data_IF_379429160928
#
_entry.id   IF_379429160928
#
_cell.length_a   1.000
_cell.length_b   1.000
_cell.length_c   1.000
_cell.angle_alpha   90.00
_cell.angle_beta   90.00
_cell.angle_gamma   90.00
#
_symmetry.space_group_name_H-M   'P 1'
#
loop_
_entity.id
_entity.type
_entity.pdbx_description
1 polymer ?
#
# COMPACT_ATOMS: atom_id res chain seq x y z
N UNK A 1 -25.40 -19.07 2.58
CA UNK A 1 -25.38 -17.93 3.37
C UNK A 1 -26.55 -17.39 2.93
N UNK A 2 -27.23 -17.15 3.93
CA UNK A 2 -28.58 -15.52 3.47
C UNK A 2 -27.87 -14.61 4.01
N UNK A 3 -27.23 -13.40 2.93
CA UNK A 3 -27.49 -12.02 3.41
C UNK A 3 -28.63 -10.90 3.14
N UNK A 4 -28.24 -10.45 4.17
CA UNK A 4 -29.43 -9.26 4.55
C UNK A 4 -29.16 -8.14 3.28
N UNK A 5 -27.92 -7.79 2.68
CA UNK A 5 -27.35 -7.02 1.94
C UNK A 5 -26.17 -7.07 1.70
N UNK A 6 -25.58 -6.88 0.13
CA UNK A 6 -24.44 -7.43 -0.95
C UNK A 6 -23.44 -6.05 -0.86
N UNK A 7 -22.29 -6.13 -0.61
CA UNK A 7 -21.45 -5.27 -0.93
C UNK A 7 -20.39 -5.45 -1.64
N UNK A 8 -19.92 -5.08 -3.02
CA UNK A 8 -19.00 -5.08 -3.91
C UNK A 8 -18.16 -3.94 -3.86
N UNK A 9 -16.90 -3.76 -3.02
CA UNK A 9 -15.97 -2.65 -3.26
C UNK A 9 -15.09 -2.50 -4.69
N UNK A 10 -14.14 -1.53 -4.68
CA UNK A 10 -13.53 -1.66 -6.16
C UNK A 10 -12.51 -2.80 -6.13
N UNK A 11 -12.74 -3.41 -7.88
CA UNK A 11 -12.29 -4.88 -7.90
C UNK A 11 -10.76 -4.15 -8.62
N UNK A 12 -9.79 -4.76 -8.32
CA UNK A 12 -8.52 -5.28 -9.24
C UNK A 12 -7.85 -6.24 -9.45
N UNK A 13 -7.14 -5.94 -10.42
CA UNK A 13 -6.39 -7.50 -10.62
C UNK A 13 -5.91 -7.79 -9.20
N UNK A 14 -6.18 -8.71 -8.75
CA UNK A 14 -5.33 -9.65 -7.44
C UNK A 14 -5.63 -11.31 -7.50
N UNK A 15 -4.83 -11.93 -7.11
CA UNK A 15 -5.15 -13.26 -6.36
C UNK A 15 -5.33 -14.05 -8.01
N UNK A 16 -4.97 -13.84 -9.14
CA UNK A 16 -4.83 -14.26 -10.28
C UNK A 16 -4.72 -15.70 -10.33
N UNK A 17 -4.42 -17.01 -10.09
CA UNK A 17 -4.36 -18.04 -9.51
C UNK A 17 -5.67 -18.54 -8.99
N UNK A 18 -6.56 -17.77 -8.53
CA UNK A 18 -7.79 -18.50 -7.90
C UNK A 18 -9.15 -17.68 -8.67
N UNK A 19 -8.90 -16.57 -8.68
CA UNK A 19 -9.91 -15.43 -9.46
C UNK A 19 -10.45 -15.71 -10.88
N UNK A 20 -8.62 -16.08 -11.39
CA UNK A 20 -8.51 -15.88 -13.21
C UNK A 20 -7.39 -14.67 -13.25
N UNK A 21 -7.07 -14.82 -14.27
CA UNK A 21 -6.07 -13.93 -15.36
C UNK A 21 -7.28 -12.26 -15.54
N UNK A 22 -8.04 -12.02 -15.73
CA UNK A 22 -8.76 -11.42 -16.11
C UNK A 22 -9.58 -10.35 -15.07
N UNK A 23 -10.15 -9.08 -14.97
CA UNK A 23 -10.28 -8.46 -14.09
C UNK A 23 -12.07 -8.62 -14.34
N UNK A 24 -12.48 -9.22 -15.40
CA UNK A 24 -13.45 -9.98 -15.73
C UNK A 24 -13.91 -11.42 -14.99
N UNK A 25 -12.83 -12.09 -15.02
CA UNK A 25 -13.29 -13.41 -14.21
C UNK A 25 -12.90 -13.06 -13.11
N UNK A 26 -12.01 -11.91 -12.31
CA UNK A 26 -12.56 -11.53 -10.91
C UNK A 26 -13.95 -11.54 -10.60
N UNK A 27 -14.41 -9.86 -11.51
CA UNK A 27 -16.19 -9.68 -11.51
C UNK A 27 -16.92 -10.91 -10.74
N UNK A 28 -16.51 -11.33 -12.25
CA UNK A 28 -17.91 -12.93 -11.75
C UNK A 28 -17.61 -13.75 -10.72
N UNK A 29 -16.37 -13.62 -10.28
CA UNK A 29 -16.28 -14.84 -9.24
C UNK A 29 -16.31 -13.36 -7.83
N UNK A 30 -16.38 -12.41 -7.66
CA UNK A 30 -17.00 -11.51 -6.72
C UNK A 30 -18.23 -11.29 -7.23
N UNK A 31 -19.03 -11.13 -7.81
CA UNK A 31 -20.32 -11.31 -7.75
C UNK A 31 -21.34 -12.57 -7.72
N UNK A 32 -20.66 -13.44 -7.10
CA UNK A 32 -21.04 -14.42 -6.31
C UNK A 32 -21.73 -14.66 -5.07
N UNK A 33 -21.00 -13.70 -4.62
CA UNK A 33 -21.88 -12.92 -3.16
C UNK A 33 -23.01 -12.50 -3.24
N UNK A 34 -23.63 -12.12 -4.81
CA UNK A 34 -25.07 -11.65 -4.59
C UNK A 34 -25.78 -13.11 -4.48
N UNK A 35 -27.23 -12.59 -4.18
CA UNK A 35 -28.12 -13.67 -3.88
C UNK A 35 -29.58 -13.24 -4.49
N UNK A 36 -30.72 -14.06 -4.57
CA UNK A 36 -31.97 -13.59 -5.20
C UNK A 36 -32.66 -12.59 -4.22
N UNK A 37 -33.12 -11.70 -4.69
CA UNK A 37 -34.24 -10.63 -4.03
C UNK A 37 -33.31 -9.86 -3.19
N UNK A 38 -31.91 -9.98 -2.64
CA UNK A 38 -31.07 -9.34 -1.58
C UNK A 38 -30.35 -8.14 -2.65
N UNK A 39 -30.61 -7.37 -1.65
CA UNK A 39 -30.52 -5.92 -2.25
C UNK A 39 -28.36 -5.97 -2.17
N UNK A 40 -28.27 -5.48 -3.24
CA UNK A 40 -26.67 -5.20 -3.71
C UNK A 40 -26.11 -3.54 -4.29
N UNK A 41 -25.29 -3.50 -3.51
CA UNK A 41 -24.04 -1.98 -3.83
C UNK A 41 -22.82 -2.27 -4.56
N UNK A 42 -22.65 -1.37 -5.56
CA UNK A 42 -21.31 -1.67 -5.56
C UNK A 42 -20.58 0.12 -5.94
N UNK A 43 -19.58 0.35 -5.88
CA UNK A 43 -18.76 1.62 -6.24
C UNK A 43 -18.78 1.57 -7.81
N UNK A 44 -18.04 2.60 -8.20
CA UNK A 44 -18.07 2.67 -9.71
C UNK A 44 -16.48 1.77 -9.79
N UNK A 45 -16.56 1.36 -10.98
CA UNK A 45 -15.50 0.36 -11.90
C UNK A 45 -15.43 0.57 -13.40
N UNK A 46 -14.52 -0.10 -14.15
CA UNK A 46 -14.10 0.11 -15.12
C UNK A 46 -15.65 -0.60 -16.13
N UNK A 47 -15.93 -0.05 -17.43
CA UNK A 47 -16.94 -0.86 -17.74
C UNK A 47 -17.26 -1.77 -18.02
N UNK A 48 -15.73 -2.65 -18.01
CA UNK A 48 -15.86 -3.91 -18.41
C UNK A 48 -16.25 -5.12 -17.11
N UNK A 49 -15.88 -4.73 -16.15
CA UNK A 49 -16.01 -5.73 -14.96
C UNK A 49 -17.32 -4.79 -14.78
N UNK A 50 -17.81 -3.89 -14.42
CA UNK A 50 -18.73 -3.70 -13.96
C UNK A 50 -20.31 -4.37 -14.88
N UNK A 51 -20.13 -4.16 -16.49
CA UNK A 51 -21.32 -4.84 -17.02
C UNK A 51 -21.23 -6.68 -16.48
N UNK A 52 -20.01 -7.18 -16.20
CA UNK A 52 -20.25 -8.43 -15.22
C UNK A 52 -20.70 -8.33 -14.36
N UNK A 53 -20.77 -7.55 -13.25
CA UNK A 53 -21.68 -7.65 -12.05
C UNK A 53 -23.12 -7.17 -12.87
N UNK A 54 -23.31 -6.39 -13.42
CA UNK A 54 -24.66 -6.18 -13.72
C UNK A 54 -25.45 -7.47 -14.27
N UNK A 55 -24.74 -8.30 -15.78
CA UNK A 55 -25.28 -9.24 -16.13
C UNK A 55 -25.45 -10.65 -14.61
N UNK A 56 -24.94 -10.73 -13.71
CA UNK A 56 -24.48 -11.60 -12.73
C UNK A 56 -25.83 -11.09 -11.75
N UNK A 57 -26.16 -9.79 -11.64
CA UNK A 57 -26.78 -9.50 -10.36
C UNK A 57 -28.72 -9.60 -11.52
N UNK A 58 -28.51 -9.51 -12.63
CA UNK A 58 -29.77 -9.82 -13.57
C UNK A 58 -30.12 -11.16 -13.80
N UNK A 59 -29.24 -12.14 -13.65
CA UNK A 59 -28.83 -13.70 -13.85
C UNK A 59 -29.74 -14.24 -12.35
N UNK A 60 -28.95 -13.55 -11.40
CA UNK A 60 -29.54 -13.84 -10.17
C UNK A 60 -30.85 -13.25 -9.59
N UNK A 61 -31.44 -12.26 -10.68
CA UNK A 61 -32.44 -11.52 -9.83
C UNK A 61 -32.03 -10.99 -8.30
N UNK A 62 -30.61 -9.81 -8.21
CA UNK A 62 -30.37 -9.73 -7.37
C UNK A 62 -30.28 -7.94 -7.68
N UNK A 63 -31.41 -7.16 -7.19
CA UNK A 63 -31.17 -5.36 -6.71
C UNK A 63 -30.07 -4.99 -7.09
N UNK A 64 -29.24 -4.74 -7.53
CA UNK A 64 -27.84 -3.84 -7.94
C UNK A 64 -27.62 -2.24 -8.04
N UNK A 65 -26.98 -1.63 -7.02
CA UNK A 65 -26.99 -0.23 -6.87
C UNK A 65 -25.40 0.16 -6.95
N UNK A 66 -25.52 1.25 -7.88
CA UNK A 66 -24.02 1.97 -7.73
C UNK A 66 -24.31 3.10 -6.40
N UNK A 67 -23.47 3.20 -5.61
CA UNK A 67 -22.99 4.50 -4.59
C UNK A 67 -22.89 5.73 -5.05
N UNK A 68 -23.81 6.58 -3.90
CA UNK A 68 -23.41 7.84 -4.70
C UNK A 68 -22.12 8.14 -4.33
N UNK A 69 -21.69 9.44 -4.33
CA UNK A 69 -20.40 9.88 -4.08
C UNK A 69 -20.84 10.69 -2.82
N UNK A 70 -19.69 10.20 -2.03
CA UNK A 70 -19.49 10.73 -0.59
C UNK A 70 -20.34 12.54 -0.12
N UNK A 71 -19.84 13.52 -1.51
CA UNK A 71 -20.61 14.61 -1.16
C UNK A 71 -22.24 14.54 -1.04
N UNK A 72 -22.57 13.61 -1.66
CA UNK A 72 -24.14 13.16 -1.42
C UNK A 72 -25.12 13.25 -0.19
N UNK A 73 -23.70 13.07 0.58
CA UNK A 73 -24.57 12.65 1.87
C UNK A 73 -24.37 13.81 3.01
N UNK A 74 -23.80 14.91 2.56
CA UNK A 74 -23.24 16.06 3.27
C UNK A 74 -24.50 16.91 3.10
N UNK A 75 -24.73 18.00 3.75
CA UNK A 75 -25.53 19.13 4.68
C UNK A 75 -24.63 20.12 4.00
N UNK A 76 -25.20 21.33 3.79
CA UNK A 76 -24.99 22.51 3.69
C UNK A 76 -23.85 23.07 4.88
N UNK A 77 -22.84 23.66 4.54
CA UNK A 77 -21.35 23.85 5.53
C UNK A 77 -21.28 22.25 6.08
N UNK A 78 -21.64 21.53 6.22
CA UNK A 78 -20.91 20.15 6.75
C UNK A 78 -20.70 19.23 6.19
N UNK A 79 -19.32 19.01 6.24
CA UNK A 79 -18.66 18.13 5.31
C UNK A 79 -18.18 16.89 5.82
N UNK A 80 -18.39 15.75 5.89
CA UNK A 80 -17.95 14.38 6.26
C UNK A 80 -16.91 13.74 7.15
N UNK A 81 -16.10 13.92 7.72
CA UNK A 81 -14.89 13.61 8.32
C UNK A 81 -14.90 12.09 8.26
N UNK A 82 -13.63 11.31 7.78
CA UNK A 82 -13.55 9.96 7.75
C UNK A 82 -12.31 10.36 8.51
N UNK A 83 -12.02 9.00 9.67
CA UNK A 83 -11.02 8.84 10.23
C UNK A 83 -9.90 7.92 9.48
N UNK A 84 -10.32 7.06 8.03
CA UNK A 84 -9.04 6.87 7.59
C UNK A 84 -8.82 7.61 6.45
N UNK A 85 -7.49 7.94 6.64
CA UNK A 85 -6.74 8.95 5.25
C UNK A 85 -7.29 8.19 3.40
N UNK A 86 -7.22 9.27 2.99
CA UNK A 86 -6.96 8.87 1.63
C UNK A 86 -8.17 8.76 0.59
N UNK A 87 -8.53 9.23 -0.64
CA UNK A 87 -9.56 9.06 -1.42
C UNK A 87 -9.82 8.46 -1.23
N UNK A 88 -9.82 7.13 -1.88
CA UNK A 88 -9.79 5.68 -1.90
C UNK A 88 -11.06 5.13 -0.66
N UNK A 89 -11.16 6.10 0.85
CA UNK A 89 -11.65 5.68 1.53
C UNK A 89 -12.91 6.19 1.52
N UNK A 90 -13.17 7.34 0.71
CA UNK A 90 -14.54 7.94 0.33
C UNK A 90 -15.31 7.11 -0.35
N UNK A 91 -14.66 6.36 -1.52
CA UNK A 91 -16.02 5.50 -2.21
C UNK A 91 -16.21 4.41 -1.16
N UNK A 92 -15.18 3.56 -0.45
CA UNK A 92 -15.13 2.99 1.06
C UNK A 92 -16.40 2.98 2.09
N UNK A 93 -16.40 4.14 2.49
CA UNK A 93 -17.79 5.08 3.11
C UNK A 93 -18.62 5.28 2.65
N UNK A 94 -18.89 5.43 1.61
CA UNK A 94 -20.33 5.69 1.01
C UNK A 94 -20.60 4.11 0.23
N UNK A 95 -19.42 2.94 0.40
CA UNK A 95 -20.44 1.75 0.18
C UNK A 95 -21.18 1.47 1.38
N UNK A 96 -20.05 1.52 2.74
CA UNK A 96 -20.44 1.19 4.19
C UNK A 96 -21.89 1.90 4.83
N UNK A 97 -21.99 3.43 4.31
CA UNK A 97 -22.76 4.03 4.04
C UNK A 97 -24.71 2.87 3.88
N UNK A 98 -24.30 2.71 2.88
CA UNK A 98 -25.50 2.24 2.07
C UNK A 98 -25.69 1.10 2.80
N UNK A 99 -24.56 0.05 2.71
CA UNK A 99 -24.80 -1.11 3.43
C UNK A 99 -25.36 -1.21 5.31
N UNK A 100 -24.41 -0.40 5.51
CA UNK A 100 -25.50 -0.16 7.04
C UNK A 100 -27.20 0.03 7.10
N UNK A 101 -26.91 1.10 6.11
CA UNK A 101 -28.62 1.54 6.30
C UNK A 101 -29.87 0.50 5.86
N UNK A 102 -29.33 0.12 4.42
CA UNK A 102 -29.76 -1.02 4.22
C UNK A 102 -30.67 -2.12 5.37
N UNK A 103 -29.25 -2.22 5.40
CA UNK A 103 -29.46 -3.43 7.38
C UNK A 103 -30.39 -3.20 7.83
N UNK A 104 -30.17 -1.51 8.45
CA UNK A 104 -30.94 -1.07 9.38
C UNK A 104 -32.17 -1.36 9.50
N UNK A 105 -32.93 -1.02 7.76
CA UNK A 105 -34.22 -0.31 7.15
C UNK A 105 -34.15 -2.34 7.33
N UNK A 106 -34.21 -2.83 6.80
CA UNK A 106 -34.30 -4.04 6.60
C UNK A 106 -34.64 -5.24 7.78
N UNK A 107 -33.96 -4.78 9.12
CA UNK A 107 -34.04 -4.78 10.42
C UNK A 107 -35.31 -4.27 11.40
N UNK A 108 -36.04 -3.02 10.45
CA UNK A 108 -36.73 -2.46 11.05
C UNK A 108 -36.08 -1.09 11.91
N UNK A 109 -35.34 -0.67 11.93
CA UNK A 109 -34.01 -0.20 12.87
C UNK A 109 -34.89 1.14 12.53
N UNK A 110 -35.65 2.19 13.35
CA UNK A 110 -36.28 3.65 13.15
C UNK A 110 -35.27 4.56 13.47
N UNK A 111 -35.26 5.86 12.87
CA UNK A 111 -34.24 6.92 13.50
C UNK A 111 -33.05 6.75 13.25
N UNK A 112 -32.61 6.15 11.48
CA UNK A 112 -31.30 6.17 11.25
C UNK A 112 -31.43 6.98 9.80
N UNK A 113 -31.72 7.73 9.78
CA UNK A 113 -32.02 8.48 8.37
C UNK A 113 -33.36 8.21 7.28
N UNK A 114 -34.16 8.83 7.32
CA UNK A 114 -35.30 9.03 6.56
C UNK A 114 -34.85 8.87 4.87
N UNK A 115 -34.88 7.76 4.05
CA UNK A 115 -34.80 7.60 2.74
C UNK A 115 -36.34 8.43 2.66
N UNK A 116 -36.53 9.14 1.98
CA UNK A 116 -37.47 9.37 0.65
C UNK A 116 -37.77 8.36 -0.46
N UNK A 117 -37.47 6.86 0.22
CA UNK A 117 -37.71 6.12 -0.73
C UNK A 117 -39.31 5.35 0.21
N UNK A 118 -40.26 5.84 -1.23
CA UNK A 118 -41.50 5.15 -0.94
C UNK A 118 -41.48 3.49 -0.99
N UNK A 119 -41.53 3.12 0.31
CA UNK A 119 -41.99 1.24 0.38
C UNK A 119 -42.01 0.55 -1.07
N UNK A 120 -40.87 0.50 -1.84
CA UNK A 120 -40.91 0.41 -3.22
C UNK A 120 -40.97 -1.16 -3.77
N UNK A 121 -41.62 -1.92 -4.59
CA UNK A 121 -41.25 -3.02 -4.90
C UNK A 121 -39.45 -3.07 -5.71
N UNK A 122 -38.66 -3.12 -5.46
CA UNK A 122 -37.47 -3.16 -5.62
C UNK A 122 -37.19 -3.41 -6.85
N UNK A 123 -37.04 -2.27 -7.95
CA UNK A 123 -36.85 -2.52 -9.38
C UNK A 123 -35.83 -3.46 -9.73
N UNK A 124 -36.04 -4.38 -10.46
CA UNK A 124 -35.36 -5.27 -11.14
C UNK A 124 -34.02 -4.09 -11.92
N UNK A 125 -32.87 -4.42 -12.31
CA UNK A 125 -31.59 -3.65 -12.55
C UNK A 125 -32.18 -3.46 -14.06
N UNK A 126 -32.39 -1.83 -13.87
CA UNK A 126 -32.39 -1.29 -15.37
C UNK A 126 -30.98 -0.70 -15.66
N UNK A 127 -30.86 -0.60 -17.36
CA UNK A 127 -29.58 0.02 -17.38
C UNK A 127 -29.79 1.30 -18.06
N UNK A 128 -29.17 2.62 -17.42
CA UNK A 128 -27.96 2.27 -16.54
C UNK A 128 -27.95 1.80 -15.83
N UNK A 129 -27.08 1.07 -14.84
CA UNK A 129 -26.96 1.11 -13.65
C UNK A 129 -27.88 2.17 -12.71
N UNK A 130 -28.82 1.85 -11.54
CA UNK A 130 -29.35 3.07 -11.08
C UNK A 130 -28.52 3.27 -9.66
N UNK A 131 -28.36 4.59 -9.88
CA UNK A 131 -27.44 5.10 -8.30
C UNK A 131 -28.49 5.07 -7.72
N UNK A 132 -28.22 4.87 -6.47
CA UNK A 132 -28.68 4.93 -4.75
C UNK A 132 -28.95 6.05 -4.37
N UNK A 133 -29.94 6.16 -3.92
CA UNK A 133 -30.11 7.57 -3.18
C UNK A 133 -29.38 7.35 -2.48
N UNK A 134 -28.92 8.77 -1.95
CA UNK A 134 -28.25 9.44 -1.12
C UNK A 134 -29.19 9.85 0.56
N UNK A 135 -28.80 9.63 1.62
CA UNK A 135 -29.82 9.91 2.94
C UNK A 135 -28.74 10.77 3.74
N UNK A 136 -29.47 11.47 4.47
CA UNK A 136 -28.88 12.22 5.28
C UNK A 136 -28.64 11.16 6.52
N UNK A 137 -27.33 10.97 6.59
CA UNK A 137 -26.52 10.06 8.00
C UNK A 137 -26.89 10.27 9.15
N UNK A 138 -27.04 9.58 10.21
CA UNK A 138 -27.72 9.73 11.64
C UNK A 138 -26.12 9.80 12.12
N UNK A 139 -26.17 10.90 13.03
CA UNK A 139 -25.23 10.69 13.92
C UNK A 139 -24.12 9.32 14.24
N UNK A 140 -24.58 8.09 14.84
CA UNK A 140 -23.93 7.27 15.07
C UNK A 140 -23.16 6.75 13.79
N UNK A 141 -23.52 7.12 12.50
CA UNK A 141 -22.85 7.05 11.06
C UNK A 141 -21.43 7.27 11.46
N UNK A 142 -22.11 8.81 11.37
CA UNK A 142 -21.17 10.04 11.50
C UNK A 142 -19.92 9.61 12.05
N UNK A 143 -20.38 9.67 13.54
CA UNK A 143 -19.49 9.04 14.51
C UNK A 143 -18.70 7.47 14.10
N UNK A 144 -19.31 6.85 13.63
CA UNK A 144 -18.54 5.42 13.18
C UNK A 144 -17.67 5.47 11.96
N UNK A 145 -17.91 6.88 11.15
CA UNK A 145 -16.81 6.64 10.12
C UNK A 145 -15.51 7.29 10.37
N UNK A 146 -16.50 8.49 11.65
CA UNK A 146 -14.87 9.75 12.20
C UNK A 146 -13.91 8.47 12.95
N UNK A 147 -14.37 8.00 13.86
CA UNK A 147 -14.03 6.46 14.81
C UNK A 147 -12.93 5.42 14.39
N UNK A 148 -13.40 5.27 12.58
CA UNK A 148 -13.34 4.43 12.50
C UNK A 148 -11.51 4.14 11.93
N UNK A 149 -10.54 3.28 13.07
CA UNK A 149 -9.32 2.37 12.55
C UNK A 149 -9.16 1.59 12.12
N UNK A 150 -8.36 1.21 11.09
CA UNK A 150 -8.21 -0.16 10.65
C UNK A 150 -6.68 -0.26 10.31
N UNK A 151 -5.84 -0.99 11.28
CA UNK A 151 -4.66 -0.91 11.45
C UNK A 151 -4.31 -1.41 10.12
N UNK A 152 -2.92 -0.72 9.34
CA UNK A 152 -2.21 -0.63 8.74
C UNK A 152 -2.74 -0.67 7.18
N UNK A 153 -3.66 0.27 7.18
CA UNK A 153 -4.78 1.08 6.40
C UNK A 153 -3.96 2.54 6.25
N UNK A 154 -3.17 3.15 5.27
CA UNK A 154 -3.29 4.76 5.47
C UNK A 154 -2.54 5.06 6.86
N UNK A 155 -1.83 4.53 7.43
CA UNK A 155 -1.88 4.79 9.01
C UNK A 155 -0.21 4.94 8.96
N UNK A 156 -0.53 6.37 9.78
CA UNK A 156 0.58 6.78 9.92
C UNK A 156 0.94 6.84 12.05
N UNK A 157 2.27 6.52 11.94
CA UNK A 157 2.93 6.20 13.33
C UNK A 157 3.64 7.36 13.89
N UNK A 158 3.80 8.12 14.36
CA UNK A 158 4.78 9.05 15.22
C UNK A 158 6.27 8.49 16.04
N UNK A 159 7.02 8.33 16.46
CA UNK A 159 8.36 7.97 17.16
C UNK A 159 8.83 8.89 17.13
N UNK A 160 9.41 9.57 17.95
CA UNK A 160 10.54 10.56 17.95
C UNK A 160 10.72 11.30 16.52
N UNK A 161 11.88 11.50 16.25
CA UNK A 161 12.29 11.74 14.64
C UNK A 161 11.77 11.00 13.75
N UNK A 162 11.22 9.94 13.84
CA UNK A 162 10.54 8.74 12.92
C UNK A 162 9.14 8.55 12.66
N UNK A 163 8.53 8.98 11.47
CA UNK A 163 7.48 8.95 10.86
C UNK A 163 7.40 7.02 10.04
N UNK A 164 6.43 6.69 10.88
CA UNK A 164 6.21 5.80 9.87
C UNK A 164 4.76 5.58 9.41
N UNK A 165 4.71 5.21 7.82
CA UNK A 165 3.68 5.14 7.11
C UNK A 165 3.55 4.26 6.73
N UNK A 166 2.14 3.53 7.04
CA UNK A 166 2.00 1.83 7.07
C UNK A 166 0.98 1.93 6.12
N UNK A 167 0.94 1.21 5.46
CA UNK A 167 -0.05 0.61 3.95
C UNK A 167 -0.23 -0.88 3.24
N UNK A 168 -1.28 -1.52 3.84
CA UNK A 168 -1.21 -3.09 2.83
C UNK A 168 -1.46 -2.93 1.55
N UNK A 169 -1.27 -1.89 0.67
CA UNK A 169 -1.31 -1.75 -0.18
C UNK A 169 -0.44 -2.86 -1.27
N UNK A 170 -0.89 -3.51 -2.31
CA UNK A 170 -0.30 -4.68 -2.90
C UNK A 170 -0.95 -4.86 -4.53
N UNK A 171 -1.50 -4.19 -4.93
CA UNK A 171 -2.04 -4.53 -6.18
C UNK A 171 -2.01 -2.74 -6.75
N UNK A 172 -1.76 -3.11 -8.36
CA UNK A 172 -2.01 -1.21 -8.81
C UNK A 172 -2.45 -0.43 -8.56
N UNK A 173 -3.39 -0.56 -8.15
CA UNK A 173 -4.41 0.23 -7.39
C UNK A 173 -4.09 0.83 -6.08
N UNK A 174 -3.84 -0.03 -5.05
CA UNK A 174 -3.70 -0.03 -4.14
C UNK A 174 -2.48 0.55 -3.68
N UNK A 175 -1.25 0.69 -4.53
CA UNK A 175 -0.08 0.96 -4.63
C UNK A 175 -0.32 2.49 -5.10
N UNK A 176 -0.99 2.67 -6.41
CA UNK A 176 -1.26 3.93 -6.45
C UNK A 176 -2.09 4.79 -5.50
N UNK A 177 -2.79 4.72 -4.82
CA UNK A 177 -3.48 5.33 -3.33
C UNK A 177 -2.99 5.75 -2.26
N UNK A 178 -1.76 4.65 -2.16
CA UNK A 178 -0.40 4.34 -1.43
C UNK A 178 0.07 5.30 -1.52
N UNK A 179 0.58 5.75 -2.77
CA UNK A 179 1.62 6.52 -3.23
C UNK A 179 1.00 7.88 -3.11
N UNK A 180 -0.37 8.54 -3.25
CA UNK A 180 -0.88 9.57 -3.09
C UNK A 180 -1.20 10.10 -2.07
N UNK A 181 -1.53 8.96 -1.53
CA UNK A 181 -1.63 9.54 0.19
C UNK A 181 0.01 9.98 1.03
N UNK A 182 1.05 8.90 0.71
CA UNK A 182 2.36 9.40 0.80
C UNK A 182 2.92 10.53 0.83
N UNK A 183 2.97 10.74 -0.32
CA UNK A 183 3.46 11.95 -1.09
C UNK A 183 2.31 13.59 0.15
N UNK A 184 1.01 13.11 -0.30
CA UNK A 184 0.55 14.32 0.31
C UNK A 184 0.80 14.48 1.65
N UNK A 185 0.46 13.42 2.47
CA UNK A 185 0.98 13.43 4.15
C UNK A 185 2.55 13.80 4.13
N UNK A 186 3.65 12.87 3.71
CA UNK A 186 5.27 13.17 4.07
C UNK A 186 5.49 14.74 3.25
N UNK A 187 4.99 15.00 2.49
CA UNK A 187 4.98 16.63 1.99
C UNK A 187 4.75 17.49 3.20
N UNK A 188 3.21 17.47 3.77
CA UNK A 188 2.98 18.66 4.59
C UNK A 188 3.74 18.34 6.13
N UNK A 189 4.21 17.44 6.35
CA UNK A 189 5.06 17.08 7.73
C UNK A 189 6.57 17.54 7.48
N UNK A 190 7.50 17.24 6.03
CA UNK A 190 8.43 18.01 5.43
C UNK A 190 8.08 19.72 5.99
N UNK A 191 7.27 20.07 5.09
CA UNK A 191 6.64 21.62 5.44
C UNK A 191 6.78 22.14 6.69
N UNK A 192 6.28 21.26 7.80
CA UNK A 192 5.97 21.80 9.02
C UNK A 192 7.54 21.42 9.84
N UNK A 193 8.22 20.72 9.40
CA UNK A 193 9.49 20.59 9.76
C UNK A 193 10.64 21.68 9.49
N UNK A 194 11.50 21.74 9.80
CA UNK A 194 12.77 22.34 9.72
C UNK A 194 13.78 21.09 9.96
N UNK A 195 14.02 20.82 9.15
CA UNK A 195 15.88 20.23 8.45
C UNK A 195 15.92 19.02 7.28
N UNK A 196 16.77 18.18 7.41
CA UNK A 196 16.91 17.48 6.12
C UNK A 196 15.89 16.20 6.66
N UNK A 197 15.32 15.61 5.53
CA UNK A 197 14.26 14.33 5.35
C UNK A 197 15.20 13.56 4.78
N UNK A 198 15.54 11.95 5.62
CA UNK A 198 15.47 11.00 4.64
C UNK A 198 14.19 10.13 4.42
N UNK A 199 13.75 9.62 3.15
CA UNK A 199 12.71 8.70 3.02
C UNK A 199 13.25 7.51 3.02
N UNK A 200 12.49 6.31 3.65
CA UNK A 200 12.74 4.54 3.34
C UNK A 200 11.68 4.15 3.07
N UNK A 201 11.79 3.39 1.78
CA UNK A 201 10.78 2.16 1.40
C UNK A 201 11.02 0.90 2.11
N UNK A 202 10.77 0.55 2.88
CA UNK A 202 10.51 -1.61 3.50
C UNK A 202 8.89 -2.13 2.78
N UNK A 203 9.62 -3.11 1.53
CA UNK A 203 9.12 -3.21 0.65
C UNK A 203 9.45 -4.98 0.34
N UNK A 204 8.06 -5.40 0.54
CA UNK A 204 7.88 -7.28 -0.19
C UNK A 204 6.47 -7.32 -0.68
N UNK A 205 6.10 -8.04 -1.49
CA UNK A 205 5.46 -9.06 -2.15
C UNK A 205 5.05 -10.27 -2.04
N UNK A 206 4.30 -10.77 -2.16
CA UNK A 206 3.89 -12.56 -1.88
C UNK A 206 3.38 -12.66 -3.09
N UNK A 207 3.78 -14.20 -3.59
CA UNK A 207 2.86 -14.81 -4.40
C UNK A 207 3.47 -14.50 -5.61
N UNK A 208 2.42 -14.90 -6.94
CA UNK A 208 2.58 -14.14 -8.39
C UNK A 208 2.50 -12.95 -8.88
N UNK A 209 2.84 -12.05 -8.13
CA UNK A 209 2.44 -10.90 -8.46
C UNK A 209 3.66 -9.70 -9.19
N UNK A 210 3.57 -9.39 -10.26
CA UNK A 210 4.23 -8.57 -10.74
C UNK A 210 4.40 -7.33 -9.77
N UNK A 211 5.81 -7.40 -9.43
CA UNK A 211 6.59 -6.90 -8.37
C UNK A 211 7.61 -5.87 -8.69
N UNK A 212 8.04 -5.33 -10.15
CA UNK A 212 8.35 -4.43 -10.99
C UNK A 212 7.26 -3.71 -11.56
N UNK A 213 6.20 -3.91 -11.85
CA UNK A 213 5.01 -2.94 -11.68
C UNK A 213 4.68 -2.34 -10.76
N UNK A 214 4.48 -3.41 -9.66
CA UNK A 214 5.08 -2.20 -7.98
C UNK A 214 5.20 -1.50 -7.54
N UNK A 215 6.78 -2.05 -7.99
CA UNK A 215 7.84 -0.89 -7.62
C UNK A 215 7.92 0.44 -8.17
N UNK A 216 7.57 0.25 -9.90
CA UNK A 216 7.81 0.88 -10.61
C UNK A 216 6.71 2.41 -9.79
N UNK A 217 5.40 1.86 -9.74
CA UNK A 217 4.34 2.93 -9.37
C UNK A 217 4.69 3.46 -8.07
N UNK A 218 6.03 3.33 -7.27
CA UNK A 218 7.04 3.51 -5.95
C UNK A 218 8.12 4.74 -6.31
N UNK A 219 8.51 4.50 -7.69
CA UNK A 219 9.46 5.77 -8.11
C UNK A 219 8.79 7.32 -7.74
N UNK A 220 7.84 7.79 -7.96
CA UNK A 220 7.92 8.94 -7.71
C UNK A 220 8.28 9.53 -6.01
N UNK A 221 7.88 8.39 -5.35
CA UNK A 221 7.61 8.72 -3.71
C UNK A 221 9.27 9.91 -3.15
N UNK A 222 10.12 9.04 -4.63
CA UNK A 222 11.64 9.78 -3.92
C UNK A 222 12.51 9.01 -3.05
N UNK A 223 12.46 7.83 -2.61
CA UNK A 223 13.26 7.02 -1.93
C UNK A 223 14.92 7.34 -1.40
N UNK A 224 15.18 7.80 -0.28
CA UNK A 224 16.60 7.92 -0.81
C UNK A 224 17.17 6.39 -0.49
N UNK A 225 16.71 5.49 0.26
CA UNK A 225 16.83 4.16 0.89
C UNK A 225 15.77 3.14 0.42
N UNK A 226 16.09 1.81 -0.13
CA UNK A 226 15.24 0.82 -0.94
C UNK A 226 15.17 -0.79 0.11
N UNK A 227 14.47 -0.91 0.99
CA UNK A 227 14.92 -1.74 2.01
C UNK A 227 13.81 -3.16 1.45
N UNK A 228 14.22 -4.49 1.26
CA UNK A 228 14.00 -5.56 0.73
C UNK A 228 13.69 -6.48 1.95
N UNK A 229 12.56 -6.96 2.83
CA UNK A 229 12.75 -8.10 3.48
C UNK A 229 11.66 -9.47 3.90
N UNK A 230 11.98 -10.38 4.03
CA UNK A 230 10.98 -11.46 4.04
C UNK A 230 9.67 -11.01 5.34
N UNK A 231 8.49 -11.42 4.99
CA UNK A 231 7.09 -11.15 6.46
C UNK A 231 7.47 -12.48 7.37
N UNK A 232 8.87 -12.48 7.98
CA UNK A 232 9.08 -12.70 9.07
C UNK A 232 9.35 -11.70 9.99
N UNK A 233 8.85 -11.31 11.61
CA UNK A 233 9.11 -10.62 12.33
C UNK A 233 10.71 -10.63 12.93
N UNK A 234 11.30 -11.65 13.03
CA UNK A 234 12.26 -12.36 13.67
C UNK A 234 12.82 -13.29 13.31
N UNK A 235 14.11 -13.29 13.20
CA UNK A 235 15.27 -14.43 12.74
C UNK A 235 15.15 -15.48 14.73
N UNK A 236 14.02 -15.94 14.43
CA UNK A 236 13.96 -17.23 15.60
C UNK A 236 14.43 -18.34 15.32
N UNK A 237 15.66 -18.76 16.13
CA UNK A 237 16.96 -20.15 15.63
C UNK A 237 15.79 -21.41 16.27
N UNK A 238 14.91 -21.35 16.32
CA UNK A 238 13.42 -22.00 16.85
C UNK A 238 12.22 -22.27 16.56
N UNK A 239 11.98 -22.81 15.41
CA UNK A 239 10.10 -22.78 14.48
C UNK A 239 9.48 -22.45 15.06
N UNK A 240 8.80 -21.08 14.91
CA UNK A 240 7.20 -20.31 14.73
C UNK A 240 6.48 -21.11 13.73
N UNK A 241 5.76 -22.02 14.51
CA UNK A 241 4.82 -22.99 13.78
C UNK A 241 3.27 -22.40 13.15
N UNK A 242 3.31 -21.45 13.59
CA UNK A 242 2.16 -20.39 13.04
C UNK A 242 1.89 -19.67 11.58
N UNK A 243 3.15 -19.80 11.20
CA UNK A 243 3.56 -18.55 9.71
C UNK A 243 4.03 -19.49 8.96
N UNK A 244 3.99 -20.62 8.76
CA UNK A 244 4.75 -21.41 7.51
C UNK A 244 3.69 -22.22 7.12
N UNK A 245 3.72 -21.49 5.62
CA UNK A 245 3.58 -22.34 4.40
C UNK A 245 4.80 -23.08 4.24
N UNK A 246 4.34 -24.83 4.81
CA UNK A 246 5.10 -25.46 5.01
C UNK A 246 6.21 -25.95 3.47
N UNK A 247 6.40 -25.15 2.24
CA UNK A 247 6.82 -25.56 1.60
C UNK A 247 7.82 -24.20 0.56
N UNK A 248 8.00 -23.32 1.83
CA UNK A 248 8.95 -22.04 1.51
C UNK A 248 10.25 -21.95 2.58
N UNK A 249 11.17 -22.70 1.91
CA UNK A 249 12.67 -22.08 2.70
C UNK A 249 13.36 -20.73 2.79
N UNK A 250 13.36 -20.03 4.32
CA UNK A 250 14.52 -18.97 4.20
C UNK A 250 15.17 -18.44 2.84
N UNK A 251 15.78 -19.26 2.68
CA UNK A 251 16.62 -19.28 1.49
C UNK A 251 15.72 -18.75 0.15
N UNK A 252 14.76 -19.58 -0.16
CA UNK A 252 13.73 -18.96 -1.56
C UNK A 252 12.99 -17.50 -0.96
N UNK A 253 12.54 -17.19 0.43
CA UNK A 253 12.24 -15.84 0.87
C UNK A 253 13.30 -14.92 0.67
N UNK A 254 14.64 -14.98 0.71
CA UNK A 254 15.66 -14.03 0.27
C UNK A 254 15.65 -13.92 -0.64
N UNK A 255 15.86 -14.95 -1.32
CA UNK A 255 16.19 -15.04 -3.00
C UNK A 255 14.91 -14.00 -3.41
N UNK A 256 13.88 -14.14 -3.25
CA UNK A 256 12.73 -12.84 -3.45
C UNK A 256 12.99 -11.94 -3.26
N UNK A 257 13.89 -11.37 -2.16
CA UNK A 257 13.53 -10.10 -1.74
C UNK A 257 15.20 -9.41 -2.57
N UNK A 258 15.81 -10.29 -2.91
CA UNK A 258 16.93 -10.57 -3.60
C UNK A 258 16.77 -9.70 -5.18
N UNK A 259 15.45 -10.30 -5.40
CA UNK A 259 14.86 -10.32 -7.07
C UNK A 259 14.55 -8.92 -7.15
N UNK A 260 13.88 -8.60 -5.74
CA UNK A 260 12.88 -7.22 -5.65
C UNK A 260 14.09 -6.02 -5.43
N UNK A 261 15.30 -6.30 -5.06
CA UNK A 261 16.55 -5.18 -5.32
C UNK A 261 16.48 -5.22 -6.45
N UNK A 262 16.83 -6.69 -7.25
CA UNK A 262 17.22 -6.47 -8.08
C UNK A 262 16.81 -5.58 -9.45
N UNK A 263 15.28 -5.83 -9.60
CA UNK A 263 14.26 -5.12 -10.10
C UNK A 263 14.11 -3.36 -9.59
N UNK A 264 13.95 -3.62 -7.99
CA UNK A 264 13.89 -2.03 -8.24
C UNK A 264 15.61 -1.15 -8.63
N UNK A 265 17.03 -1.74 -8.78
CA UNK A 265 18.17 -0.67 -9.16
C UNK A 265 17.49 -1.00 -10.90
N UNK A 266 17.43 -1.95 -11.35
CA UNK A 266 16.83 -1.55 -13.09
C UNK A 266 16.07 -0.37 -13.22
N UNK A 267 14.93 -0.11 -12.40
CA UNK A 267 14.31 0.58 -12.50
C UNK A 267 14.93 2.02 -12.34
N UNK A 268 15.83 2.04 -11.32
CA UNK A 268 16.45 3.67 -10.93
C UNK A 268 17.78 3.90 -11.90
N UNK A 269 18.35 2.47 -12.88
CA UNK A 269 18.87 3.12 -14.13
C UNK A 269 18.23 3.42 -14.93
N UNK A 270 17.00 3.05 -15.37
CA UNK A 270 16.24 3.11 -16.84
C UNK A 270 16.10 4.67 -15.97
N UNK A 271 15.50 4.96 -15.25
CA UNK A 271 15.36 6.78 -14.90
C UNK A 271 16.09 7.70 -15.07
N UNK A 272 17.48 7.36 -14.51
CA UNK A 272 18.89 7.93 -14.88
C UNK A 272 19.09 8.15 -16.10
N UNK A 273 19.27 7.47 -17.24
CA UNK A 273 19.23 7.43 -18.60
C UNK A 273 18.26 7.90 -19.29
N UNK A 274 17.38 8.58 -18.78
CA UNK A 274 15.95 9.27 -19.37
C UNK A 274 16.24 10.45 -18.84
N UNK A 275 16.71 10.93 -18.00
CA UNK A 275 16.50 12.52 -17.32
C UNK A 275 17.51 13.42 -18.67
N UNK A 276 17.69 13.85 -19.43
CA UNK A 276 18.34 14.44 -20.57
C UNK A 276 19.41 15.39 -20.18
N UNK A 277 19.34 15.97 -19.06
CA UNK A 277 19.82 17.35 -18.52
C UNK A 277 20.89 16.22 -17.67
N UNK A 278 20.73 14.76 -17.30
CA UNK A 278 21.95 13.89 -16.97
C UNK A 278 23.12 13.82 -17.41
N UNK A 279 23.07 14.08 -18.51
CA UNK A 279 23.74 13.55 -20.02
C UNK A 279 24.75 14.95 -20.62
N UNK A 280 25.20 15.76 -19.37
CA UNK A 280 26.17 16.88 -20.17
C UNK A 280 26.72 16.97 -19.54
N UNK A 281 27.97 16.72 -19.64
CA UNK A 281 30.03 16.74 -19.65
C UNK A 281 30.64 15.92 -20.21
N UNK A 282 30.67 16.52 -21.84
CA UNK A 282 31.61 15.83 -22.71
C UNK A 282 33.06 15.36 -21.97
N UNK A 283 33.13 13.53 -22.11
CA UNK A 283 34.30 13.57 -21.84
C UNK A 283 34.94 13.45 -23.57
N UNK A 284 36.27 14.18 -23.29
CA UNK A 284 37.49 14.04 -24.99
C UNK A 284 37.62 15.57 -24.86
N UNK A 285 38.61 16.12 -24.92
CA UNK A 285 40.07 16.77 -25.66
C UNK A 285 41.10 17.58 -24.87
N UNK A 286 42.38 16.34 -24.96
CA UNK A 286 43.73 16.95 -25.32
C UNK A 286 44.55 15.81 -24.86
N UNK A 287 45.08 15.04 -25.43
CA UNK A 287 46.40 14.13 -25.71
C UNK A 287 47.08 14.82 -26.36
N UNK A 288 48.22 15.73 -26.41
CA UNK A 288 49.86 15.81 -27.46
C UNK A 288 50.65 15.29 -26.54
N UNK A 289 51.20 14.15 -26.84
CA UNK A 289 52.90 14.08 -27.34
C UNK A 289 53.67 14.01 -25.99
N UNK A 290 54.26 13.05 -25.73
CA UNK A 290 55.15 11.83 -26.12
C UNK A 290 56.00 11.32 -25.12
N UNK A 291 56.93 10.19 -25.04
CA UNK A 291 57.03 8.85 -24.56
C UNK A 291 58.10 8.66 -23.50
N UNK A 292 57.56 7.65 -22.68
CA UNK A 292 58.80 6.68 -22.22
C UNK A 292 58.28 5.64 -21.05
N UNK A 293 58.41 4.29 -21.29
CA UNK A 293 58.63 3.12 -20.59
C UNK A 293 57.78 3.07 -19.32
N UNK A 294 57.13 2.64 -18.81
CA UNK A 294 56.86 1.09 -17.62
C UNK A 294 55.72 0.94 -17.48
N UNK A 295 55.38 -0.24 -16.79
CA UNK A 295 54.45 -1.57 -17.24
C UNK A 295 52.78 -1.32 -17.04
N UNK A 296 52.10 -1.43 -17.58
CA UNK A 296 51.10 -1.82 -17.52
C UNK A 296 50.42 -2.21 -16.17
N UNK A 297 49.59 -1.23 -15.24
CA UNK A 297 49.29 -1.32 -13.94
C UNK A 297 47.44 -0.98 -14.35
N UNK A 298 46.93 -1.40 -14.83
CA UNK A 298 45.50 -0.88 -14.89
C UNK A 298 45.01 -0.82 -13.60
N UNK A 299 45.04 0.08 -13.17
CA UNK A 299 44.51 0.73 -11.83
C UNK A 299 43.28 1.37 -12.37
N UNK A 300 42.16 0.57 -12.33
CA UNK A 300 40.78 0.81 -12.34
C UNK A 300 40.65 2.74 -12.17
N UNK A 301 40.70 3.29 -12.97
CA UNK A 301 40.61 4.94 -12.53
C UNK A 301 39.08 5.14 -11.82
N UNK A 302 39.20 5.51 -10.52
CA UNK A 302 37.72 5.58 -9.51
C UNK A 302 36.35 5.48 -10.51
N UNK A 303 36.22 4.24 -10.70
CA UNK A 303 34.28 4.52 -10.96
C UNK A 303 33.44 5.00 -9.73
N UNK A 304 32.88 6.19 -10.09
CA UNK A 304 31.62 6.15 -9.25
C UNK A 304 31.15 5.03 -8.51
N UNK A 305 31.37 4.83 -7.39
CA UNK A 305 30.35 3.49 -6.86
C UNK A 305 29.03 3.75 -7.19
N UNK A 306 28.60 2.64 -7.67
CA UNK A 306 27.09 2.38 -7.80
C UNK A 306 26.54 2.74 -6.52
N UNK A 307 25.95 3.54 -6.26
CA UNK A 307 24.76 4.20 -5.44
C UNK A 307 24.47 2.75 -4.35
N UNK A 308 24.96 2.94 -3.41
CA UNK A 308 24.53 1.17 -2.28
C UNK A 308 23.14 1.71 -1.54
N UNK A 309 21.86 1.81 -2.62
CA UNK A 309 20.94 2.63 -2.04
C UNK A 309 19.79 1.77 -2.09
N UNK A 310 20.33 0.40 -1.99
CA UNK A 310 19.12 -0.58 -1.73
C UNK A 310 19.47 -1.74 -1.44
N UNK A 311 18.84 -2.59 -0.26
CA UNK A 311 19.31 -3.25 1.02
C UNK A 311 18.24 -4.56 1.07
N UNK A 312 18.68 -5.71 1.40
CA UNK A 312 18.26 -6.48 1.82
C UNK A 312 18.39 -7.25 2.92
N UNK A 313 17.32 -7.23 3.94
CA UNK A 313 17.75 -7.84 5.30
C UNK A 313 16.33 -9.47 5.84
N UNK A 314 17.48 -9.96 6.55
CA UNK A 314 16.61 -11.62 6.70
C UNK A 314 15.31 -11.74 7.63
N UNK A 315 14.40 -10.43 7.99
CA UNK A 315 13.41 -10.29 8.50
C UNK A 315 13.07 -8.70 8.57
N UNK A 316 12.07 -8.32 9.23
CA UNK A 316 11.46 -7.02 9.46
C UNK A 316 12.09 -6.51 10.83
N UNK A 317 12.53 -7.20 11.48
CA UNK A 317 13.57 -6.29 12.79
C UNK A 317 14.33 -5.68 12.52
N UNK A 318 15.44 -6.42 12.11
CA UNK A 318 16.55 -6.28 11.09
C UNK A 318 16.42 -4.95 10.60
N UNK A 319 15.68 -4.80 9.30
CA UNK A 319 15.29 -3.83 8.45
C UNK A 319 14.80 -2.50 9.16
N UNK A 320 13.83 -3.06 10.12
CA UNK A 320 13.59 -1.78 10.97
C UNK A 320 14.81 -0.97 11.88
N UNK A 321 15.42 -1.63 12.40
CA UNK A 321 16.81 -1.09 13.27
C UNK A 321 17.40 -0.72 12.06
N UNK A 322 18.11 -1.03 11.08
CA UNK A 322 18.55 -0.19 10.16
C UNK A 322 18.28 0.69 9.95
N UNK A 323 16.71 0.80 9.49
CA UNK A 323 16.03 2.17 8.96
C UNK A 323 15.87 3.28 9.86
N UNK A 324 16.20 2.76 11.48
CA UNK A 324 15.94 3.85 12.39
C UNK A 324 17.60 3.97 12.97
N UNK A 325 17.99 3.45 12.34
CA UNK A 325 19.34 3.55 13.58
C UNK A 325 19.24 3.97 14.66
N UNK A 326 18.33 3.35 15.91
CA UNK A 326 17.93 3.27 17.23
C UNK A 326 17.18 4.92 17.82
N UNK A 327 17.02 5.48 16.61
CA UNK A 327 16.12 6.63 16.89
C UNK A 327 14.64 6.40 17.17
N UNK A 328 13.89 5.27 17.04
CA UNK A 328 13.26 5.15 17.59
C UNK A 328 12.86 4.78 19.33
N UNK A 329 12.38 5.64 20.11
CA UNK A 329 12.50 5.83 21.39
C UNK A 329 11.75 3.96 21.92
N UNK A 330 10.53 3.52 21.83
CA UNK A 330 9.99 2.80 21.64
C UNK A 330 10.57 0.82 20.71
N UNK A 331 11.05 1.62 20.06
CA UNK A 331 11.50 -0.02 19.70
C UNK A 331 12.81 -0.34 19.70
N UNK A 332 13.12 -1.72 20.86
CA UNK A 332 14.36 -2.17 21.06
C UNK A 332 15.44 -2.28 20.25
N UNK A 333 16.65 -1.94 20.65
CA UNK A 333 18.14 -2.10 19.37
C UNK A 333 18.40 -3.50 20.04
N UNK A 334 18.23 -4.55 19.19
CA UNK A 334 18.46 -5.93 19.26
C UNK A 334 20.16 -6.08 18.92
N UNK A 335 21.20 -6.76 19.29
CA UNK A 335 22.31 -6.76 19.61
C UNK A 335 22.85 -6.08 18.05
N UNK A 336 23.69 -5.52 18.40
CA UNK A 336 24.69 -4.40 17.74
C UNK A 336 25.11 -5.34 16.64
N UNK A 337 26.03 -6.11 17.19
CA UNK A 337 26.94 -7.23 16.35
C UNK A 337 26.50 -7.86 15.09
N UNK A 338 25.18 -7.65 14.84
CA UNK A 338 25.27 -8.18 13.49
C UNK A 338 24.94 -7.08 12.33
N UNK A 339 24.57 -5.86 12.88
CA UNK A 339 24.56 -4.37 11.96
C UNK A 339 26.41 -4.50 11.63
N UNK A 340 26.82 -4.55 12.15
CA UNK A 340 28.34 -4.98 11.67
C UNK A 340 28.63 -6.18 10.58
N UNK A 341 28.23 -7.04 10.34
CA UNK A 341 28.52 -8.19 9.51
C UNK A 341 28.06 -7.81 8.02
N UNK A 342 27.07 -7.41 8.05
CA UNK A 342 26.80 -6.70 6.71
C UNK A 342 27.48 -5.63 6.09
N UNK A 343 28.66 -5.73 5.04
CA UNK A 343 28.94 -4.51 4.44
C UNK A 343 28.81 -3.52 4.01
N UNK A 344 27.39 -3.33 3.65
CA UNK A 344 26.77 -2.47 3.01
C UNK A 344 26.00 -1.41 3.99
N UNK A 345 25.35 -2.44 5.25
CA UNK A 345 24.72 -1.28 5.79
C UNK A 345 25.53 -0.28 6.72
N UNK A 346 27.08 -0.25 7.25
CA UNK A 346 27.52 0.35 7.61
C UNK A 346 27.72 1.95 6.93
N UNK A 347 28.53 1.28 5.50
CA UNK A 347 28.92 2.57 5.14
C UNK A 347 27.61 3.91 4.76
N UNK A 348 26.18 2.98 4.39
CA UNK A 348 25.18 3.75 3.56
C UNK A 348 24.24 4.32 4.93
N UNK A 349 24.37 4.45 6.05
CA UNK A 349 23.15 4.78 7.28
C UNK A 349 23.97 6.36 7.61
N UNK A 350 24.67 7.02 7.23
CA UNK A 350 25.25 8.08 7.60
C UNK A 350 24.06 8.68 7.59
N UNK A 351 23.77 8.80 6.47
CA UNK A 351 22.23 9.94 5.80
C UNK A 351 20.56 10.21 6.99
N UNK A 352 20.99 8.68 7.36
CA UNK A 352 19.89 8.08 8.48
C UNK A 352 20.27 8.62 9.87
N UNK A 353 21.52 8.55 9.99
CA UNK A 353 21.98 9.04 11.71
C UNK A 353 22.22 11.03 11.37
N UNK A 354 22.48 11.26 10.91
CA UNK A 354 22.39 12.84 10.41
C UNK A 354 21.11 13.39 9.79
N UNK A 355 20.17 13.08 9.51
CA UNK A 355 18.60 13.29 9.03
C UNK A 355 18.13 14.24 10.57
N UNK A 356 17.42 15.13 10.13
CA UNK A 356 16.62 15.41 11.06
C UNK A 356 15.42 14.67 11.28
N UNK A 357 14.76 14.10 10.48
CA UNK A 357 13.96 13.11 9.94
C UNK A 357 13.96 11.91 9.72
N UNK A 358 13.41 11.07 9.61
CA UNK A 358 13.18 9.37 8.85
C UNK A 358 11.72 9.68 8.46
N UNK A 359 11.27 9.64 7.42
CA UNK A 359 10.30 9.22 6.79
C UNK A 359 10.18 7.69 6.59
N UNK A 360 9.60 6.58 6.34
CA UNK A 360 9.37 5.36 6.52
C UNK A 360 8.31 4.85 5.91
N UNK A 361 8.20 4.44 4.54
CA UNK A 361 7.36 4.01 3.94
C UNK A 361 6.94 1.86 3.97
N UNK A 362 6.02 1.14 4.58
CA UNK A 362 5.91 0.07 4.67
C UNK A 362 4.56 -0.63 4.08
N UNK A 363 4.84 -0.87 2.94
CA UNK A 363 3.76 -1.67 2.06
C UNK A 363 4.51 -2.81 0.96
N UNK A 364 3.42 -2.84 0.22
CA UNK A 364 3.44 -4.49 -0.82
C UNK A 364 3.05 -5.43 -0.22
N UNK A 365 2.84 -5.81 1.08
CA UNK A 365 2.37 -7.28 1.67
C UNK A 365 1.47 -6.54 3.45
N UNK A 366 0.48 -7.39 3.28
CA UNK A 366 -0.17 -7.17 4.70
C UNK A 366 0.14 -7.86 5.90
N UNK A 367 1.19 -9.03 5.29
CA UNK A 367 1.92 -9.64 6.01
C UNK A 367 3.33 -9.05 6.73
N UNK A 368 3.95 -8.22 5.46
CA UNK A 368 5.11 -6.96 6.01
C UNK A 368 4.21 -6.07 7.27
N UNK A 369 3.08 -5.65 6.51
CA UNK A 369 2.76 -4.37 7.34
C UNK A 369 2.43 -5.14 9.09
N UNK A 370 1.41 -6.16 8.98
CA UNK A 370 1.18 -6.37 10.29
C UNK A 370 2.19 -7.10 11.21
N UNK A 371 3.40 -7.55 10.56
CA UNK A 371 4.69 -7.77 10.93
C UNK A 371 5.44 -6.65 11.57
N UNK A 372 5.45 -5.54 10.83
CA UNK A 372 6.21 -4.50 11.05
C UNK A 372 5.61 -3.78 12.41
N UNK A 373 3.96 -3.51 12.37
CA UNK A 373 2.86 -3.01 13.30
C UNK A 373 3.11 -3.66 14.59
N UNK A 374 2.84 -5.28 14.54
CA UNK A 374 4.04 -5.70 15.79
C UNK A 374 4.98 -5.62 16.80
N UNK A 375 6.04 -4.94 16.03
CA UNK A 375 7.03 -4.57 16.25
C UNK A 375 6.96 -3.39 16.74
N UNK A 376 6.65 -2.19 15.95
CA UNK A 376 6.45 -0.95 16.03
C UNK A 376 5.41 -0.57 17.63
N UNK A 377 4.62 -1.29 17.36
CA UNK A 377 3.14 -1.19 18.42
C UNK A 377 2.98 -2.30 19.47
N UNK A 378 3.68 -2.22 19.94
CA UNK A 378 3.79 -3.91 21.35
C UNK A 378 2.34 -3.80 21.86
N UNK A 379 1.16 -2.76 21.71
CA UNK A 379 0.67 -3.20 22.47
C UNK A 379 -0.86 -3.58 21.60
N UNK A 380 -0.60 -3.82 20.34
CA UNK A 380 -1.28 -4.57 19.59
C UNK A 380 -0.60 -6.35 19.60
N UNK A 381 0.17 -6.33 20.49
CA UNK A 381 1.11 -7.87 20.43
C UNK A 381 -0.01 -8.56 22.09
N UNK A 382 -0.73 -7.95 22.50
CA UNK A 382 -1.75 -8.03 23.09
C UNK A 382 -2.81 -8.55 22.93
#
# INVERSE_FOLDING_TARGET
RKPIVCGISSLGIDHTAILGDTIEKIAWQKGGILKPGVPGFTVPQPASPLQVLINRAKEIGCPLYMCPDIAEYEEEGKSLHLGLAGDHQKLNASLALQLAQMWLQQRGCKGFGETKIPSLKLPLVKWPLSLASAFRPSLPMVKGLQDTVWLGRTQVLQRGPISYYIDGAHTNNSIMACVRWFQQVALNEEKAGAGSVVRVLLFNAMGERDTAALLKLLQPCHFDYAVFCPNISEVSGVGIADQQNYNVTLENVLTRCLENQKKWNMLMEERSCSDPWASSLPVDTLIKDSPRSSPLLLAPSSDRLLNCNSLVFPCISHALQWATQGRDPDFPCLDSNFLHHHPVASSGSVLLREAAHIQILITGSLHLVGGALKLIDQSLTQ
#
